data_IF_165906530614
#
_entry.id   IF_165906530614
#
_cell.length_a   1.000
_cell.length_b   1.000
_cell.length_c   1.000
_cell.angle_alpha   90.00
_cell.angle_beta   90.00
_cell.angle_gamma   90.00
#
_symmetry.space_group_name_H-M   'P 1'
#
loop_
_entity.id
_entity.type
_entity.pdbx_description
1 polymer ?
#
# COMPACT_ATOMS: atom_id res chain seq x y z
N UNK A 1 -7.61 -8.31 -71.50
CA UNK A 1 -6.70 -8.31 -70.17
C UNK A 1 -7.22 -7.50 -68.91
N UNK A 2 -8.01 -8.26 -68.51
CA UNK A 2 -9.12 -7.24 -67.31
C UNK A 2 -7.96 -7.14 -66.47
N UNK A 3 -8.66 -5.86 -65.76
CA UNK A 3 -8.11 -4.96 -64.89
C UNK A 3 -9.04 -5.69 -63.56
N UNK A 4 -7.97 -6.22 -62.37
CA UNK A 4 -8.81 -7.13 -61.10
C UNK A 4 -8.80 -5.71 -60.44
N UNK A 5 -10.15 -5.72 -59.87
CA UNK A 5 -10.63 -4.94 -59.20
C UNK A 5 -10.28 -5.16 -57.41
N UNK A 6 -9.52 -5.05 -57.16
CA UNK A 6 -9.36 -4.75 -55.45
C UNK A 6 -9.99 -4.36 -54.52
N UNK A 7 -10.73 -5.05 -53.69
CA UNK A 7 -11.83 -5.40 -52.66
C UNK A 7 -11.00 -5.16 -51.42
N UNK A 8 -11.22 -3.89 -51.22
CA UNK A 8 -10.57 -4.02 -49.26
C UNK A 8 -11.75 -4.75 -48.49
N UNK A 9 -10.93 -5.63 -47.88
CA UNK A 9 -11.14 -6.54 -46.49
C UNK A 9 -11.69 -5.66 -45.80
N UNK A 10 -13.01 -5.42 -45.04
CA UNK A 10 -13.74 -5.19 -44.03
C UNK A 10 -12.79 -6.02 -42.86
N UNK A 11 -11.74 -5.13 -42.24
CA UNK A 11 -11.59 -6.05 -40.54
C UNK A 11 -12.81 -5.73 -39.28
N UNK A 12 -13.83 -6.64 -39.20
CA UNK A 12 -14.37 -6.79 -38.45
C UNK A 12 -13.92 -7.71 -37.09
N UNK A 13 -13.42 -6.95 -35.98
CA UNK A 13 -13.74 -8.01 -34.80
C UNK A 13 -12.61 -7.01 -33.60
N UNK A 14 -13.52 -6.56 -32.70
CA UNK A 14 -12.57 -6.20 -31.34
C UNK A 14 -11.98 -5.13 -31.34
N UNK A 15 -12.46 -3.97 -31.54
CA UNK A 15 -12.59 -3.11 -30.57
C UNK A 15 -12.98 -3.69 -28.84
N UNK A 16 -11.85 -4.20 -28.29
CA UNK A 16 -11.90 -4.36 -27.14
C UNK A 16 -11.60 -3.31 -26.18
N UNK A 17 -13.23 -2.42 -26.12
CA UNK A 17 -13.28 -2.27 -24.88
C UNK A 17 -12.20 -1.32 -23.60
N UNK A 18 -10.97 -1.08 -23.81
CA UNK A 18 -9.88 -1.54 -22.75
C UNK A 18 -11.39 -1.03 -21.39
N UNK A 19 -11.41 -1.63 -20.79
CA UNK A 19 -12.41 -1.33 -19.84
C UNK A 19 -11.63 -0.84 -18.70
N UNK A 20 -12.05 0.68 -18.51
CA UNK A 20 -11.36 1.68 -17.67
C UNK A 20 -11.30 0.71 -15.98
N UNK A 21 -12.45 -0.14 -16.33
CA UNK A 21 -12.77 -0.41 -14.41
C UNK A 21 -12.24 -1.84 -14.23
N UNK A 22 -10.79 -2.34 -15.02
CA UNK A 22 -10.43 -3.13 -13.94
C UNK A 22 -9.45 -3.06 -12.64
N UNK A 23 -9.93 -2.15 -11.74
CA UNK A 23 -9.77 -1.87 -10.69
C UNK A 23 -11.00 -2.21 -10.11
N UNK A 24 -11.43 -4.07 -9.87
CA UNK A 24 -12.97 -3.61 -9.10
C UNK A 24 -12.17 -3.90 -7.35
N UNK A 25 -13.36 -2.90 -6.74
CA UNK A 25 -13.35 -2.64 -5.33
C UNK A 25 -12.61 -4.23 -4.48
N UNK A 26 -11.42 -3.08 -4.11
CA UNK A 26 -10.41 -3.73 -3.22
C UNK A 26 -11.16 -5.12 -2.06
N UNK A 27 -10.92 -5.93 -2.02
CA UNK A 27 -11.72 -7.02 -0.72
C UNK A 27 -11.30 -6.28 0.58
N UNK A 28 -12.40 -6.49 1.56
CA UNK A 28 -11.95 -6.25 2.71
C UNK A 28 -10.41 -6.82 3.24
N UNK A 29 -10.08 -7.97 2.96
CA UNK A 29 -8.88 -8.49 3.51
C UNK A 29 -7.56 -7.74 3.27
N UNK A 30 -7.65 -6.84 1.70
CA UNK A 30 -6.97 -5.75 1.01
C UNK A 30 -6.70 -4.70 1.60
N UNK A 31 -7.78 -4.17 1.69
CA UNK A 31 -8.01 -2.71 3.26
C UNK A 31 -7.65 -3.20 4.30
N UNK A 32 -8.05 -4.06 4.91
CA UNK A 32 -7.15 -4.22 6.15
C UNK A 32 -5.88 -4.79 6.00
N UNK A 33 -4.85 -5.16 5.33
CA UNK A 33 -3.52 -5.41 4.77
C UNK A 33 -3.03 -4.03 4.71
N UNK A 34 -3.95 -3.11 4.11
CA UNK A 34 -3.51 -1.25 3.91
C UNK A 34 -3.37 -0.92 5.20
N UNK A 35 -4.54 -1.32 5.78
CA UNK A 35 -4.43 -0.34 6.93
C UNK A 35 -3.47 -0.56 8.09
N UNK A 36 -3.43 -1.53 8.12
CA UNK A 36 -1.88 -2.75 9.37
C UNK A 36 -1.12 -1.87 8.48
N UNK A 37 -0.40 -1.85 7.27
CA UNK A 37 0.46 -1.21 6.76
C UNK A 37 0.47 -0.25 6.64
N UNK A 38 0.02 0.98 6.95
CA UNK A 38 0.02 2.21 7.38
C UNK A 38 0.08 2.59 8.73
N UNK A 39 -0.44 1.74 9.55
CA UNK A 39 -0.09 1.55 11.21
C UNK A 39 1.14 1.57 11.02
N UNK A 40 2.10 0.56 10.58
CA UNK A 40 3.22 0.13 10.66
C UNK A 40 3.88 1.26 10.34
N UNK A 41 4.13 1.59 9.55
CA UNK A 41 4.50 3.03 9.60
C UNK A 41 4.53 4.47 10.31
N UNK A 42 3.42 4.49 10.36
CA UNK A 42 2.96 5.56 11.45
C UNK A 42 3.72 5.18 12.77
N UNK A 43 4.05 3.95 13.54
CA UNK A 43 4.44 3.58 14.68
C UNK A 43 6.03 3.62 14.19
N UNK A 44 6.73 3.20 12.95
CA UNK A 44 7.81 3.74 12.87
C UNK A 44 8.42 5.38 12.83
N UNK A 45 7.43 5.86 12.54
CA UNK A 45 7.60 7.02 13.02
C UNK A 45 7.44 7.73 14.21
N UNK A 46 6.27 7.27 15.03
CA UNK A 46 6.55 7.27 16.06
C UNK A 46 8.10 7.06 16.66
N UNK A 47 8.68 5.81 16.73
CA UNK A 47 9.61 5.07 16.99
C UNK A 47 11.22 6.21 16.48
N UNK A 48 11.00 6.59 15.34
CA UNK A 48 12.17 7.74 14.84
C UNK A 48 12.31 8.79 16.05
N UNK A 49 11.22 9.15 16.19
CA UNK A 49 10.85 10.38 17.34
C UNK A 49 11.07 10.22 18.30
N UNK A 50 10.77 8.99 18.91
CA UNK A 50 11.40 8.66 20.27
C UNK A 50 12.64 8.28 20.09
N UNK A 51 13.90 7.35 19.29
CA UNK A 51 15.00 7.54 19.54
C UNK A 51 16.41 9.03 19.38
N UNK A 52 15.32 9.68 18.16
CA UNK A 52 16.14 11.05 18.10
C UNK A 52 16.49 11.60 19.14
N UNK A 53 16.26 11.74 20.50
CA UNK A 53 16.40 12.34 21.92
C UNK A 53 17.00 10.91 23.27
N UNK A 54 16.98 9.98 22.40
CA UNK A 54 18.30 8.61 23.12
C UNK A 54 19.82 8.86 22.78
N UNK A 55 20.59 8.42 23.72
CA UNK A 55 21.89 8.39 23.29
C UNK A 55 22.04 7.06 22.56
N UNK A 56 23.23 7.08 21.59
CA UNK A 56 23.41 5.69 20.85
C UNK A 56 23.43 4.47 21.50
N UNK A 57 22.90 3.54 21.20
CA UNK A 57 23.07 2.08 21.89
C UNK A 57 22.18 1.50 22.85
N UNK A 58 20.99 2.27 22.85
CA UNK A 58 19.96 1.89 23.53
C UNK A 58 18.96 1.06 22.50
N UNK A 59 17.88 0.27 23.23
CA UNK A 59 17.21 -0.98 22.53
C UNK A 59 16.12 -0.43 21.33
N UNK A 60 16.17 0.61 20.91
CA UNK A 60 15.46 1.33 19.73
C UNK A 60 16.55 2.09 18.85
N UNK A 61 17.93 2.17 19.47
CA UNK A 61 18.75 2.69 19.35
C UNK A 61 18.38 4.35 19.64
N UNK A 62 19.74 5.04 19.50
CA UNK A 62 19.58 6.37 19.69
C UNK A 62 20.20 7.42 18.26
N UNK A 63 20.36 8.28 18.75
CA UNK A 63 21.42 9.54 18.15
C UNK A 63 22.43 8.75 17.08
N UNK A 64 22.73 8.46 16.03
CA UNK A 64 23.79 8.09 15.22
C UNK A 64 24.33 6.76 15.47
N UNK A 65 22.83 5.78 16.10
CA UNK A 65 22.89 4.49 15.79
C UNK A 65 23.14 3.98 14.79
N UNK A 66 23.75 3.89 13.76
CA UNK A 66 24.52 3.30 12.44
C UNK A 66 23.58 3.27 11.79
N UNK A 67 23.62 2.43 10.16
CA UNK A 67 23.17 2.32 9.02
C UNK A 67 21.40 1.20 8.65
N UNK A 68 21.57 0.91 9.80
CA UNK A 68 20.53 -0.37 9.86
C UNK A 68 19.23 -0.37 11.45
N UNK A 69 19.76 1.01 12.06
CA UNK A 69 18.53 1.57 13.46
C UNK A 69 17.44 1.53 12.85
N UNK A 70 17.08 2.18 11.60
CA UNK A 70 16.10 2.29 10.96
C UNK A 70 15.73 1.49 10.47
N UNK A 71 15.79 0.42 10.25
CA UNK A 71 15.66 -0.93 9.20
C UNK A 71 15.20 -2.16 10.62
N UNK A 72 15.77 -1.84 11.75
CA UNK A 72 15.13 -2.45 12.70
C UNK A 72 13.91 -1.58 13.69
N UNK A 73 13.74 -0.31 13.42
CA UNK A 73 12.97 0.25 13.75
C UNK A 73 11.31 -0.04 12.95
N UNK A 74 11.61 -0.41 11.72
CA UNK A 74 10.67 -0.79 11.06
C UNK A 74 9.99 -2.00 11.01
N UNK A 75 11.11 -2.59 11.22
CA UNK A 75 10.52 -4.49 11.73
C UNK A 75 10.00 -4.48 13.16
N UNK A 76 10.11 -3.18 14.11
CA UNK A 76 9.38 -3.51 15.46
C UNK A 76 8.21 -3.21 14.73
N UNK A 77 7.80 -2.04 14.39
CA UNK A 77 6.55 -1.21 14.08
C UNK A 77 5.98 -2.24 13.08
N UNK A 78 6.35 -2.88 11.90
CA UNK A 78 5.36 -3.94 11.44
C UNK A 78 4.85 -5.15 12.72
N UNK A 79 6.11 -5.72 13.29
CA UNK A 79 5.78 -7.10 14.65
C UNK A 79 4.60 -5.93 15.72
N UNK A 80 4.73 -4.96 16.26
CA UNK A 80 3.42 -3.82 17.10
C UNK A 80 2.50 -4.25 16.30
N UNK A 81 2.13 -3.65 14.74
CA UNK A 81 1.50 -3.35 14.22
C UNK A 81 0.75 -4.66 13.76
N UNK A 82 1.01 -5.62 13.39
CA UNK A 82 0.82 -7.29 13.09
C UNK A 82 0.38 -8.17 14.58
N UNK A 83 0.51 -7.39 15.96
CA UNK A 83 0.30 -8.08 16.93
C UNK A 83 -0.59 -7.47 17.64
N UNK A 84 -1.35 -6.40 17.21
CA UNK A 84 -2.36 -5.57 17.53
C UNK A 84 -2.55 -4.14 17.77
N UNK A 85 -1.22 -3.87 17.51
CA UNK A 85 -1.31 -2.47 17.04
C UNK A 85 -1.65 -1.05 17.96
N UNK A 86 -1.96 -0.22 17.75
CA UNK A 86 -2.46 1.32 18.69
C UNK A 86 -4.03 1.53 18.03
N UNK A 87 -4.44 0.85 17.35
CA UNK A 87 -6.08 0.91 16.81
C UNK A 87 -5.96 2.29 15.70
N UNK A 88 -4.32 2.92 14.99
CA UNK A 88 -4.58 3.50 14.04
C UNK A 88 -5.51 2.96 12.71
N UNK A 89 -4.61 1.60 12.45
CA UNK A 89 -4.86 0.84 11.39
C UNK A 89 -6.47 0.49 11.30
N UNK A 90 -7.07 0.60 12.60
CA UNK A 90 -8.71 0.07 12.53
C UNK A 90 -9.50 1.44 12.13
N UNK A 91 -8.90 2.36 12.83
CA UNK A 91 -9.59 3.78 12.32
C UNK A 91 -9.53 4.22 10.64
N UNK A 92 -8.32 3.69 10.00
CA UNK A 92 -8.05 3.57 8.67
C UNK A 92 -8.88 2.57 8.01
N UNK A 93 -9.08 1.62 8.58
CA UNK A 93 -9.67 0.61 7.65
C UNK A 93 -11.42 1.01 7.59
N UNK A 94 -11.61 1.54 8.58
CA UNK A 94 -13.26 2.17 8.92
C UNK A 94 -13.51 2.82 7.90
N UNK A 95 -12.27 4.10 7.60
CA UNK A 95 -12.77 5.30 6.66
C UNK A 95 -12.43 4.95 5.14
N UNK A 96 -11.66 3.68 4.82
CA UNK A 96 -11.59 3.31 3.73
C UNK A 96 -12.67 2.47 3.61
N UNK A 97 -13.39 1.63 4.17
CA UNK A 97 -14.58 0.76 3.50
C UNK A 97 -16.03 1.87 3.70
N UNK A 98 -15.89 2.38 4.34
CA UNK A 98 -16.80 3.82 3.92
C UNK A 98 -17.14 4.76 2.87
N UNK A 99 -16.07 5.12 2.50
CA UNK A 99 -15.06 5.23 1.12
C UNK A 99 -16.08 4.23 0.03
N UNK A 100 -15.53 2.72 0.26
CA UNK A 100 -15.92 1.84 -0.63
C UNK A 100 -17.83 2.46 -0.58
N UNK A 101 -18.70 2.31 0.00
CA UNK A 101 -20.07 1.95 -0.28
C UNK A 101 -20.46 3.34 -0.07
N UNK A 102 -19.55 4.36 -0.66
CA UNK A 102 -20.37 5.62 -1.22
C UNK A 102 -19.92 5.87 -2.43
N UNK A 103 -18.74 5.20 -3.27
CA UNK A 103 -19.15 5.32 -4.73
C UNK A 103 -19.38 4.28 -5.43
#
# INVERSE_FOLDING_TARGET
MTTDTFAPTSLSTGARALDGTAFGRPSEEKLRAAAEEFESVFIAQILRGMSSGLEPGGALGGADSGPFADMLQDEYARLISRSGGIGVGDAVLKEMLKMQETG
#
